data_IF_762135675990
#
_entry.id   IF_762135675990
#
_cell.length_a   1.000
_cell.length_b   1.000
_cell.length_c   1.000
_cell.angle_alpha   90.00
_cell.angle_beta   90.00
_cell.angle_gamma   90.00
#
_symmetry.space_group_name_H-M   'P 1'
#
loop_
_entity.id
_entity.type
_entity.pdbx_description
1 polymer ?
#
# COMPACT_ATOMS: atom_id res chain seq x y z
N UNK A 1 -0.34 18.67 23.23
CA UNK A 1 1.45 18.47 22.60
C UNK A 1 1.45 18.33 21.26
N UNK A 2 2.55 18.82 20.48
CA UNK A 2 2.62 18.42 19.42
C UNK A 2 2.86 17.18 18.71
N UNK A 3 3.30 15.85 19.52
CA UNK A 3 3.96 14.89 19.55
C UNK A 3 2.18 14.24 19.64
N UNK A 4 1.32 14.47 20.71
CA UNK A 4 -0.06 13.90 20.49
C UNK A 4 -0.53 14.01 19.59
N UNK A 5 -0.56 15.20 18.75
CA UNK A 5 -0.80 15.42 17.25
C UNK A 5 -0.76 14.25 16.29
N UNK A 6 0.65 14.11 16.36
CA UNK A 6 1.08 13.07 15.56
C UNK A 6 1.08 11.98 15.90
N UNK A 7 0.68 11.56 17.07
CA UNK A 7 0.45 10.16 17.47
C UNK A 7 -1.41 10.00 17.35
N UNK A 8 -2.44 10.94 17.08
CA UNK A 8 -3.26 11.42 16.89
C UNK A 8 -3.46 11.02 15.13
N UNK A 9 -2.90 11.83 14.31
CA UNK A 9 -2.40 11.44 12.93
C UNK A 9 -2.18 9.84 12.58
N UNK A 10 -1.36 9.72 13.35
CA UNK A 10 -0.58 8.15 12.91
C UNK A 10 -1.91 7.12 13.09
N UNK A 11 -2.98 7.40 14.44
CA UNK A 11 -4.07 6.49 14.63
C UNK A 11 -4.93 6.93 13.64
N UNK A 12 -5.38 7.61 13.30
CA UNK A 12 -6.14 8.08 11.93
C UNK A 12 -5.58 7.54 10.76
N UNK A 13 -4.51 7.80 10.25
CA UNK A 13 -3.67 6.90 8.96
C UNK A 13 -4.08 5.60 9.15
N UNK A 14 -3.61 4.79 10.17
CA UNK A 14 -3.75 3.20 10.44
C UNK A 14 -5.07 2.45 10.18
N UNK A 15 -6.39 3.66 10.66
CA UNK A 15 -8.14 3.45 10.56
C UNK A 15 -8.35 3.35 9.46
N UNK A 16 -7.98 4.63 8.35
CA UNK A 16 -7.77 4.68 7.26
C UNK A 16 -7.00 3.62 5.77
N UNK A 17 -6.38 2.97 6.29
CA UNK A 17 -5.84 1.78 5.72
C UNK A 17 -5.85 0.86 5.55
N UNK A 18 -7.05 0.57 6.88
CA UNK A 18 -8.25 -0.57 7.04
C UNK A 18 -9.09 -0.40 6.07
N UNK A 19 -9.62 0.92 5.72
CA UNK A 19 -10.87 1.12 4.45
C UNK A 19 -10.07 0.89 2.97
N UNK A 20 -8.91 1.56 2.83
CA UNK A 20 -8.27 1.40 1.65
C UNK A 20 -8.34 0.23 1.30
N UNK A 21 -7.67 -1.18 2.13
CA UNK A 21 -8.00 -2.42 1.09
C UNK A 21 -9.11 -3.05 0.77
N UNK A 22 -10.53 -2.48 1.46
CA UNK A 22 -11.77 -2.82 0.55
C UNK A 22 -12.05 -2.17 -0.34
N UNK A 23 -11.79 -0.70 -0.56
CA UNK A 23 -12.09 0.32 -1.67
C UNK A 23 -11.49 0.03 -2.65
N UNK A 24 -9.60 -0.50 -2.42
CA UNK A 24 -9.53 -1.18 -3.53
C UNK A 24 -10.16 -2.35 -4.82
N UNK A 25 -10.70 -3.06 -3.66
CA UNK A 25 -11.41 -4.25 -4.33
C UNK A 25 -12.76 -3.79 -5.16
N UNK A 26 -12.95 -2.36 -4.21
CA UNK A 26 -14.41 -2.04 -4.94
C UNK A 26 -14.15 -0.47 -6.20
N UNK A 27 -12.85 -0.44 -6.38
CA UNK A 27 -12.64 0.64 -7.27
C UNK A 27 -14.03 0.85 -8.57
N UNK A 28 -14.83 0.38 -8.57
CA UNK A 28 -15.19 0.35 -9.73
C UNK A 28 -16.77 0.87 -9.49
N UNK A 29 -16.92 1.40 -7.96
CA UNK A 29 -18.07 1.55 -7.41
C UNK A 29 -17.61 3.62 -7.63
N UNK A 30 -18.33 4.16 -8.36
CA UNK A 30 -17.69 5.73 -8.14
C UNK A 30 -18.19 6.59 -6.74
N UNK A 31 -19.08 5.99 -5.83
CA UNK A 31 -18.71 6.63 -4.80
C UNK A 31 -17.34 6.00 -4.06
N UNK A 32 -17.00 4.98 -4.10
CA UNK A 32 -15.77 4.59 -3.73
C UNK A 32 -14.05 5.74 -4.22
N UNK A 33 -14.77 6.00 -5.78
CA UNK A 33 -13.36 6.90 -6.37
C UNK A 33 -13.36 7.93 -5.92
N UNK A 34 -14.88 8.79 -5.79
CA UNK A 34 -14.30 9.82 -4.76
C UNK A 34 -14.10 10.22 -3.68
N UNK A 35 -14.59 8.96 -2.99
CA UNK A 35 -13.89 8.91 -0.94
C UNK A 35 -12.58 8.38 -1.83
N UNK A 36 -11.80 8.06 -2.27
CA UNK A 36 -9.79 7.47 -2.79
C UNK A 36 -9.75 9.01 -3.26
N UNK A 37 -10.21 9.58 -4.31
CA UNK A 37 -9.61 11.19 -4.66
C UNK A 37 -9.86 12.14 -3.52
N UNK A 38 -10.17 12.41 -3.01
CA UNK A 38 -10.87 13.07 -1.36
C UNK A 38 -9.59 12.28 -0.89
N UNK A 39 -9.57 11.29 -0.21
CA UNK A 39 -8.06 10.82 0.63
C UNK A 39 -6.71 11.09 0.03
N UNK A 40 -6.69 10.97 -1.44
CA UNK A 40 -5.54 11.23 -2.07
C UNK A 40 -5.34 12.66 -2.31
N UNK A 41 -5.88 13.63 -1.94
CA UNK A 41 -5.49 15.11 -1.76
C UNK A 41 -5.28 15.34 -0.16
N UNK A 42 -6.01 14.66 0.65
CA UNK A 42 -5.67 14.91 1.87
C UNK A 42 -3.72 14.29 1.60
N UNK A 43 -3.75 13.11 1.53
CA UNK A 43 -2.52 12.12 1.63
C UNK A 43 -1.19 13.39 0.68
N UNK A 44 -1.41 14.29 -0.41
CA UNK A 44 -0.75 14.75 -0.86
C UNK A 44 -0.71 16.29 0.21
N UNK A 45 -1.32 16.91 0.66
CA UNK A 45 -0.99 17.45 2.24
C UNK A 45 -0.33 17.56 3.26
N UNK A 46 -0.25 16.13 3.49
CA UNK A 46 0.25 14.91 4.34
C UNK A 46 2.06 15.36 4.04
N UNK A 47 2.29 14.65 2.59
CA UNK A 47 3.57 14.80 2.07
C UNK A 47 4.11 16.02 2.57
N UNK A 48 3.28 17.26 1.71
CA UNK A 48 3.76 18.16 2.07
C UNK A 48 4.67 18.60 3.23
N UNK A 49 3.46 18.72 4.61
CA UNK A 49 4.20 18.76 5.61
C UNK A 49 5.08 18.01 6.25
N UNK A 50 5.33 16.97 5.81
CA UNK A 50 6.21 15.83 6.27
C UNK A 50 7.78 16.45 5.80
N UNK A 51 7.94 16.95 3.73
CA UNK A 51 8.65 17.55 3.37
C UNK A 51 9.33 18.79 3.90
N UNK A 52 8.70 19.64 4.59
CA UNK A 52 8.95 21.27 5.20
C UNK A 52 9.51 20.37 6.35
N UNK A 53 8.69 19.35 7.25
CA UNK A 53 9.70 19.00 8.37
C UNK A 53 11.07 18.76 8.22
N UNK A 54 10.75 17.35 7.68
CA UNK A 54 12.62 17.10 6.85
C UNK A 54 13.28 18.24 6.47
N UNK A 55 13.16 18.93 5.69
CA UNK A 55 13.81 20.40 5.08
C UNK A 55 14.36 21.17 6.28
N UNK A 56 13.50 21.79 7.34
CA UNK A 56 13.54 22.32 8.73
C UNK A 56 14.85 21.63 9.40
N UNK A 57 14.46 19.84 9.25
CA UNK A 57 15.77 19.06 10.01
C UNK A 57 16.71 19.39 9.85
N UNK A 58 17.01 19.06 7.95
CA UNK A 58 18.91 19.33 7.51
C UNK A 58 18.93 20.60 7.75
N UNK A 59 17.86 21.80 7.46
CA UNK A 59 18.39 23.34 7.77
C UNK A 59 19.51 23.21 9.08
N UNK A 60 18.60 22.71 10.41
CA UNK A 60 19.24 23.17 11.75
C UNK A 60 20.15 22.16 11.55
N UNK A 61 20.42 20.65 11.50
CA UNK A 61 21.68 20.05 11.21
C UNK A 61 22.96 20.94 10.72
N UNK A 62 22.66 21.71 9.46
CA UNK A 62 23.66 22.61 9.36
C UNK A 62 23.77 23.83 9.82
N UNK A 63 22.52 24.37 10.32
CA UNK A 63 23.33 25.71 11.21
C UNK A 63 23.72 25.49 12.59
N UNK A 64 23.57 24.24 13.05
CA UNK A 64 24.32 23.68 14.53
C UNK A 64 25.54 23.00 14.40
N UNK A 65 26.33 23.06 12.80
CA UNK A 65 27.37 22.37 12.96
C UNK A 65 28.48 23.78 12.31
N UNK A 66 27.57 24.80 11.53
CA UNK A 66 28.20 25.94 11.43
C UNK A 66 27.81 27.14 12.50
N UNK A 67 28.54 26.79 13.53
CA UNK A 67 28.48 27.29 14.89
C UNK A 67 29.19 28.93 14.78
N UNK A 68 28.02 30.19 14.39
CA UNK A 68 27.85 31.53 14.69
C UNK A 68 26.89 31.67 15.64
N UNK A 69 27.06 32.08 17.39
CA UNK A 69 26.70 32.76 18.16
C UNK A 69 26.42 33.92 17.67
N UNK A 70 24.77 34.32 18.18
CA UNK A 70 24.68 35.39 18.49
C UNK A 70 24.12 36.57 17.26
N UNK A 71 23.13 36.04 16.76
CA UNK A 71 21.85 37.26 16.15
C UNK A 71 20.63 36.48 15.41
N UNK A 72 20.61 35.05 15.26
CA UNK A 72 19.40 34.81 14.91
C UNK A 72 18.32 34.47 15.31
N UNK A 73 18.12 34.72 16.59
CA UNK A 73 17.16 34.33 17.71
C UNK A 73 15.49 34.87 17.61
N UNK A 74 15.54 35.84 16.45
CA UNK A 74 14.82 37.03 16.12
C UNK A 74 14.20 36.63 14.79
N UNK A 75 14.58 35.67 14.40
CA UNK A 75 13.84 35.66 12.91
C UNK A 75 12.54 34.49 13.25
N UNK A 76 11.09 34.63 12.24
CA UNK A 76 9.90 33.65 13.00
C UNK A 76 10.57 32.41 12.20
N UNK A 77 11.67 32.47 11.56
CA UNK A 77 11.99 30.88 10.20
C UNK A 77 12.93 30.54 11.33
N UNK A 78 13.67 30.95 12.55
CA UNK A 78 14.84 29.98 13.09
C UNK A 78 14.11 30.28 14.85
N UNK A 79 13.05 30.75 14.92
CA UNK A 79 12.52 30.29 16.26
C UNK A 79 11.45 29.07 16.24
N UNK A 80 12.35 27.99 17.19
CA UNK A 80 12.13 26.92 17.45
C UNK A 80 10.17 26.35 17.57
N UNK A 81 9.65 27.64 18.98
CA UNK A 81 8.65 27.46 19.28
C UNK A 81 7.79 27.90 17.85
N UNK A 82 8.17 28.59 17.33
CA UNK A 82 7.43 29.10 15.52
C UNK A 82 7.45 28.25 15.20
N UNK A 83 7.84 27.88 14.34
CA UNK A 83 8.03 26.84 13.49
C UNK A 83 6.72 25.17 14.15
N UNK A 84 7.53 25.07 15.59
CA UNK A 84 6.53 23.99 16.35
C UNK A 84 5.15 24.32 16.23
N UNK A 85 4.82 25.07 16.11
CA UNK A 85 3.44 25.59 16.59
C UNK A 85 2.92 25.95 15.27
N UNK A 86 3.68 26.35 14.55
CA UNK A 86 2.94 26.41 12.82
C UNK A 86 3.18 24.90 11.99
N UNK A 87 3.91 24.14 12.30
CA UNK A 87 3.69 22.25 12.44
C UNK A 87 2.41 22.13 12.66
N UNK A 88 2.47 22.41 14.30
CA UNK A 88 1.07 21.56 15.17
C UNK A 88 -0.40 21.71 14.60
N UNK A 89 -0.23 23.40 13.64
CA UNK A 89 -1.63 23.88 13.23
C UNK A 89 -1.99 22.93 11.99
N UNK A 90 -0.64 22.59 11.67
CA UNK A 90 -1.03 21.92 9.89
C UNK A 90 -1.35 20.82 10.15
N UNK A 91 -0.67 20.01 11.17
CA UNK A 91 -0.89 18.65 11.35
C UNK A 91 -2.27 18.25 11.72
N UNK A 92 -2.68 19.39 12.75
CA UNK A 92 -4.16 19.21 13.35
C UNK A 92 -5.04 19.67 12.41
N UNK A 93 -5.19 20.01 11.23
CA UNK A 93 -5.84 20.45 9.83
C UNK A 93 -6.16 19.24 9.22
N UNK A 94 -5.00 18.56 8.76
CA UNK A 94 -4.58 16.96 8.47
C UNK A 94 -5.20 16.03 9.14
N UNK A 95 -5.25 16.08 10.03
CA UNK A 95 -5.79 15.25 11.31
C UNK A 95 -7.54 15.22 10.73
N UNK A 96 -8.19 16.41 11.21
CA UNK A 96 -9.23 16.94 10.96
C UNK A 96 -9.77 16.19 9.87
N UNK A 97 -9.42 16.76 8.44
CA UNK A 97 -10.01 16.59 7.75
C UNK A 97 -9.56 14.75 7.42
N UNK A 98 -8.82 14.19 7.50
CA UNK A 98 -8.63 12.46 7.82
C UNK A 98 -9.75 11.70 8.71
N UNK A 99 -10.16 12.46 9.73
CA UNK A 99 -11.09 11.73 10.50
C UNK A 99 -12.38 12.16 9.85
N UNK A 100 -12.69 12.77 9.39
CA UNK A 100 -14.01 13.22 8.51
C UNK A 100 -14.36 12.43 7.10
N UNK A 101 -13.11 12.51 6.35
CA UNK A 101 -13.30 11.32 5.22
C UNK A 101 -13.19 9.66 5.59
N UNK A 102 -12.42 9.49 7.25
CA UNK A 102 -12.79 8.39 7.50
C UNK A 102 -14.53 8.10 8.17
N UNK A 103 -15.17 9.08 8.70
CA UNK A 103 -16.18 9.12 9.00
C UNK A 103 -17.33 8.81 7.55
N UNK A 104 -16.87 9.37 6.62
CA UNK A 104 -17.70 9.39 5.46
C UNK A 104 -17.40 7.76 4.59
N UNK A 105 -16.20 7.13 5.37
CA UNK A 105 -15.57 6.02 4.28
C UNK A 105 -16.86 4.89 5.26
N UNK A 106 -17.39 5.09 6.29
CA UNK A 106 -18.41 4.15 6.59
C UNK A 106 -19.89 4.35 6.04
N UNK A 107 -20.40 5.83 5.55
CA UNK A 107 -21.16 6.15 4.51
C UNK A 107 -21.35 5.52 2.97
N UNK A 108 -19.82 5.72 2.60
CA UNK A 108 -19.75 4.69 1.54
C UNK A 108 -20.02 3.52 1.67
N UNK A 109 -20.03 3.11 2.70
CA UNK A 109 -20.33 0.98 3.00
C UNK A 109 -19.07 0.30 3.45
N UNK A 110 -17.88 1.19 3.10
CA UNK A 110 -16.20 0.95 2.74
C UNK A 110 -16.86 -0.08 4.09
N UNK A 111 -16.09 -1.49 4.71
CA UNK A 111 -15.72 -2.13 5.39
C UNK A 111 -14.42 -1.95 6.33
N UNK A 112 -14.10 -1.78 7.85
CA UNK A 112 -12.82 -1.79 8.16
C UNK A 112 -12.12 -3.24 8.27
N UNK A 113 -11.26 -3.77 7.79
CA UNK A 113 -10.74 -5.10 7.63
C UNK A 113 -9.76 -4.97 8.30
N UNK A 114 -9.81 -4.99 9.63
CA UNK A 114 -8.67 -5.29 10.80
C UNK A 114 -7.86 -6.36 10.08
N UNK A 115 -6.82 -6.39 9.89
CA UNK A 115 -6.19 -7.67 9.51
C UNK A 115 -6.15 -8.55 10.20
N UNK A 116 -6.87 -9.65 10.69
CA UNK A 116 -6.90 -10.64 10.83
C UNK A 116 -5.76 -11.50 9.93
N UNK A 117 -4.78 -11.55 10.11
CA UNK A 117 -3.70 -12.80 10.01
C UNK A 117 -3.77 -14.18 9.90
N UNK A 118 -4.74 -14.24 9.44
CA UNK A 118 -5.62 -16.05 9.17
C UNK A 118 -4.82 -15.95 7.49
N UNK A 119 -3.53 -16.39 7.71
CA UNK A 119 -2.94 -17.49 6.53
C UNK A 119 -4.14 -17.22 5.26
N UNK A 120 -3.93 -17.23 4.23
CA UNK A 120 -4.98 -17.64 2.96
C UNK A 120 -5.18 -19.20 3.14
N UNK A 121 -6.21 -19.77 3.28
CA UNK A 121 -6.76 -21.02 3.12
C UNK A 121 -7.00 -20.35 1.62
N UNK A 122 -6.31 -21.61 1.53
CA UNK A 122 -7.03 -21.77 -0.22
C UNK A 122 -8.02 -22.74 -0.17
N UNK A 123 -9.43 -22.05 -0.18
CA UNK A 123 -10.45 -22.26 -0.10
C UNK A 123 -10.91 -22.56 -1.63
N UNK A 124 -10.83 -23.53 -2.05
CA UNK A 124 -10.66 -24.03 -3.48
C UNK A 124 -12.25 -23.58 -4.17
N UNK A 125 -12.54 -22.38 -4.59
CA UNK A 125 -13.46 -21.68 -5.21
C UNK A 125 -13.00 -20.75 -5.47
N UNK A 126 -12.17 -20.91 -7.00
CA UNK A 126 -11.82 -19.52 -8.00
C UNK A 126 -10.81 -20.69 -9.11
N UNK A 127 -10.86 -22.10 -8.88
CA UNK A 127 -10.23 -22.75 -9.89
C UNK A 127 -10.91 -22.73 -10.98
N UNK A 128 -9.87 -22.24 -12.35
CA UNK A 128 -9.77 -22.73 -13.70
C UNK A 128 -9.60 -23.98 -13.94
N UNK A 129 -11.26 -24.23 -13.88
CA UNK A 129 -11.58 -26.03 -14.67
C UNK A 129 -11.15 -25.58 -16.00
N UNK A 130 -9.81 -25.77 -16.23
CA UNK A 130 -9.63 -26.18 -17.84
C UNK A 130 -9.95 -27.82 -18.92
N UNK A 131 -11.43 -27.61 -18.52
CA UNK A 131 -11.69 -28.75 -19.55
C UNK A 131 -11.46 -28.21 -21.30
N UNK A 132 -10.16 -27.73 -21.71
CA UNK A 132 -9.97 -27.71 -22.81
C UNK A 132 -9.94 -28.53 -24.08
N UNK A 133 -10.57 -28.10 -25.23
CA UNK A 133 -10.67 -29.02 -25.98
C UNK A 133 -9.06 -28.63 -26.73
N UNK A 134 -8.67 -30.46 -26.52
CA UNK A 134 -6.99 -30.37 -26.54
C UNK A 134 -6.91 -30.46 -29.03
N UNK A 135 -7.80 -30.50 -29.64
CA UNK A 135 -8.11 -29.87 -31.10
C UNK A 135 -7.60 -28.62 -31.31
N UNK A 136 -7.81 -27.53 -30.01
CA UNK A 136 -7.15 -25.77 -30.67
C UNK A 136 -5.75 -25.84 -30.31
N UNK A 137 -5.41 -26.59 -29.10
CA UNK A 137 -4.10 -26.33 -28.75
C UNK A 137 -2.84 -27.19 -30.10
N UNK A 138 -2.18 -26.24 -30.72
CA UNK A 138 -0.89 -26.73 -31.30
C UNK A 138 0.52 -25.92 -31.25
N UNK A 139 1.58 -27.11 -31.46
CA UNK A 139 2.57 -26.91 -31.36
C UNK A 139 3.20 -26.60 -29.95
N UNK A 140 2.79 -26.88 -29.32
CA UNK A 140 3.22 -27.84 -27.74
C UNK A 140 3.46 -28.94 -27.08
N UNK A 141 3.65 -30.07 -28.21
CA UNK A 141 3.68 -31.56 -28.47
C UNK A 141 5.10 -31.74 -27.55
N UNK A 142 6.34 -31.08 -27.87
CA UNK A 142 7.24 -30.75 -27.17
C UNK A 142 7.24 -30.24 -25.55
N UNK A 143 6.33 -29.07 -25.45
CA UNK A 143 6.57 -28.88 -24.18
C UNK A 143 5.70 -29.56 -22.98
N UNK A 144 4.46 -30.26 -23.74
CA UNK A 144 4.01 -31.43 -22.94
C UNK A 144 4.65 -32.63 -22.72
N UNK A 145 5.44 -33.45 -23.92
CA UNK A 145 6.26 -34.37 -23.19
C UNK A 145 7.60 -34.11 -22.32
N UNK A 146 8.13 -32.77 -22.20
CA UNK A 146 8.98 -32.05 -21.50
C UNK A 146 8.91 -32.29 -20.38
N UNK A 147 7.19 -31.62 -19.90
CA UNK A 147 6.21 -31.82 -18.67
C UNK A 147 6.37 -33.22 -18.27
N UNK A 148 5.46 -34.07 -19.24
CA UNK A 148 5.22 -35.25 -18.61
C UNK A 148 6.63 -35.88 -18.06
N UNK A 149 7.89 -36.14 -18.89
CA UNK A 149 9.36 -36.46 -18.17
C UNK A 149 9.66 -36.05 -17.35
N UNK A 150 9.59 -34.79 -16.94
CA UNK A 150 9.75 -34.34 -15.37
C UNK A 150 8.72 -35.16 -14.45
N UNK A 151 7.65 -35.09 -14.82
CA UNK A 151 6.73 -35.75 -13.61
C UNK A 151 7.22 -37.51 -13.69
N UNK A 152 7.06 -37.78 -14.40
CA UNK A 152 7.64 -38.68 -14.40
C UNK A 152 9.30 -39.49 -13.93
N UNK A 153 10.43 -39.00 -14.41
CA UNK A 153 11.38 -38.76 -13.67
C UNK A 153 11.50 -38.56 -12.37
N UNK A 154 10.42 -37.90 -11.29
CA UNK A 154 10.57 -37.09 -10.06
C UNK A 154 9.56 -38.63 -8.96
N UNK A 155 9.07 -39.06 -9.50
CA UNK A 155 8.06 -40.04 -9.12
C UNK A 155 9.20 -41.50 -8.51
N UNK A 156 10.55 -41.45 -8.48
CA UNK A 156 11.52 -42.87 -8.28
C UNK A 156 12.03 -42.06 -6.94
N UNK A 157 12.46 -40.82 -6.77
CA UNK A 157 13.10 -40.34 -5.24
C UNK A 157 13.10 -39.36 -4.02
N UNK A 158 11.51 -39.12 -4.45
CA UNK A 158 11.27 -37.71 -3.63
C UNK A 158 9.90 -37.95 -2.56
N UNK A 159 10.04 -37.40 -1.82
CA UNK A 159 8.67 -37.45 -1.39
C UNK A 159 7.55 -36.87 -1.19
N UNK A 160 7.87 -35.39 -2.62
CA UNK A 160 7.33 -34.52 -2.64
C UNK A 160 8.06 -33.87 -3.97
N UNK A 161 7.09 -33.74 -5.01
CA UNK A 161 7.65 -32.95 -6.30
C UNK A 161 7.46 -32.03 -7.25
N UNK A 162 7.67 -30.95 -7.19
CA UNK A 162 7.08 -29.51 -7.72
C UNK A 162 7.43 -29.16 -9.18
N UNK A 163 6.73 -29.31 -10.07
CA UNK A 163 7.12 -28.73 -11.16
C UNK A 163 6.32 -27.38 -12.03
N UNK A 164 7.26 -26.43 -12.07
CA UNK A 164 6.90 -25.04 -11.83
C UNK A 164 6.96 -24.54 -13.86
N UNK A 165 5.66 -23.77 -14.20
CA UNK A 165 5.80 -23.04 -15.21
C UNK A 165 5.46 -21.68 -15.31
N UNK A 166 7.05 -21.08 -15.87
CA UNK A 166 6.61 -19.81 -15.67
C UNK A 166 6.78 -18.77 -17.17
N UNK A 167 6.13 -17.47 -16.85
CA UNK A 167 6.51 -16.78 -18.49
C UNK A 167 5.48 -15.79 -18.32
N UNK A 168 5.70 -15.18 -19.08
CA UNK A 168 4.79 -13.82 -19.25
C UNK A 168 3.03 -14.05 -19.48
N UNK A 169 2.24 -12.96 -19.30
CA UNK A 169 0.93 -12.79 -19.37
C UNK A 169 0.53 -13.75 -20.96
N UNK A 170 -0.46 -13.96 -21.20
CA UNK A 170 -1.01 -14.46 -22.56
C UNK A 170 -0.15 -15.65 -23.12
N UNK A 171 0.90 -16.25 -22.61
CA UNK A 171 1.56 -17.14 -22.87
C UNK A 171 0.96 -18.81 -22.75
N UNK A 172 -0.03 -19.47 -22.66
CA UNK A 172 -0.97 -20.27 -22.54
C UNK A 172 -0.18 -20.93 -21.13
N UNK A 173 0.36 -20.55 -20.39
CA UNK A 173 1.08 -21.70 -19.68
C UNK A 173 0.26 -22.20 -18.94
N UNK A 174 -1.63 -21.77 -18.76
CA UNK A 174 -2.67 -22.33 -18.02
C UNK A 174 -3.03 -23.28 -18.48
N UNK A 175 -2.69 -23.17 -20.31
CA UNK A 175 -3.51 -23.82 -21.25
C UNK A 175 -2.71 -25.21 -21.33
N UNK A 176 -1.26 -25.35 -21.11
CA UNK A 176 -0.12 -26.08 -20.71
C UNK A 176 -0.53 -26.71 -19.71
N UNK A 177 -0.93 -26.29 -18.67
CA UNK A 177 -0.61 -26.95 -17.01
C UNK A 177 -2.47 -27.78 -17.19
#
# INVERSE_FOLDING_TARGET
DFKDKLNKLRSLLVLTRAFLQDAERRQVDEAVKVWLEQLRDIAYEADDVLDELACEHVRRKVDNQMSKKVRDFLSPSKNHLAFSLKMAKKVENISLSLDEITDRASKFGLQQRLQNTTAPVFSGVGGTNSFLDSSRVVGREADVLKVVDLLISSATHQRLSTVSIVGMAGLGKTTLA
#
